data_IF_889745369310
#
_entry.id   IF_889745369310
#
_cell.length_a   1.000
_cell.length_b   1.000
_cell.length_c   1.000
_cell.angle_alpha   90.00
_cell.angle_beta   90.00
_cell.angle_gamma   90.00
#
_symmetry.space_group_name_H-M   'P 1'
#
loop_
_entity.id
_entity.type
_entity.pdbx_description
1 polymer ?
#
# COMPACT_ATOMS: atom_id res chain seq x y z
N UNK A 1 3.96 -30.61 -22.53
CA UNK A 1 3.91 -29.64 -22.27
C UNK A 1 2.50 -28.95 -22.09
N UNK A 2 1.97 -28.60 -23.50
CA UNK A 2 0.54 -27.72 -23.49
C UNK A 2 -0.29 -28.39 -22.29
N UNK A 3 -0.74 -29.68 -22.22
CA UNK A 3 -1.45 -29.88 -21.31
C UNK A 3 -1.53 -29.59 -20.02
N UNK A 4 -0.10 -29.63 -19.15
CA UNK A 4 0.42 -29.24 -18.29
C UNK A 4 0.33 -27.89 -18.05
N UNK A 5 0.27 -26.78 -19.08
CA UNK A 5 0.36 -25.79 -18.88
C UNK A 5 -1.09 -25.25 -18.34
N UNK A 6 -2.21 -25.68 -19.35
CA UNK A 6 -3.62 -25.79 -19.07
C UNK A 6 -4.04 -25.93 -17.83
N UNK A 7 -3.73 -26.94 -17.10
CA UNK A 7 -4.39 -27.67 -15.67
C UNK A 7 -3.24 -26.25 -14.52
N UNK A 8 -1.90 -25.90 -14.72
CA UNK A 8 -1.32 -25.16 -14.07
C UNK A 8 -2.37 -23.78 -14.10
N UNK A 9 -2.47 -23.65 -15.03
CA UNK A 9 -3.50 -22.16 -15.66
C UNK A 9 -4.67 -22.89 -15.02
N UNK A 10 -5.29 -23.36 -14.74
CA UNK A 10 -6.98 -23.53 -13.94
C UNK A 10 -6.34 -23.99 -12.39
N UNK A 11 -5.72 -24.16 -12.06
CA UNK A 11 -5.13 -24.30 -10.22
C UNK A 11 -5.07 -22.64 -10.23
N UNK A 12 -3.99 -22.11 -11.16
CA UNK A 12 -3.90 -20.65 -10.71
C UNK A 12 -5.71 -19.96 -10.98
N UNK A 13 -6.02 -19.62 -11.74
CA UNK A 13 -7.65 -19.11 -12.02
C UNK A 13 -8.68 -19.25 -10.78
N UNK A 14 -8.60 -20.85 -10.26
CA UNK A 14 -9.32 -21.55 -9.39
C UNK A 14 -9.21 -20.67 -8.18
N UNK A 15 -7.52 -20.52 -7.48
CA UNK A 15 -6.81 -20.17 -6.45
C UNK A 15 -7.21 -18.69 -6.47
N UNK A 16 -6.18 -17.61 -7.09
CA UNK A 16 -6.23 -16.48 -6.63
C UNK A 16 -6.76 -15.97 -7.66
N UNK A 17 -7.31 -15.96 -8.41
CA UNK A 17 -8.81 -14.91 -9.15
C UNK A 17 -9.36 -13.77 -8.26
N UNK A 18 -9.99 -14.62 -7.48
CA UNK A 18 -11.04 -13.69 -6.82
C UNK A 18 -10.18 -12.94 -5.62
N UNK A 19 -9.02 -13.79 -4.97
CA UNK A 19 -7.84 -12.86 -4.04
C UNK A 19 -7.36 -11.55 -4.57
N UNK A 20 -7.10 -11.72 -5.75
CA UNK A 20 -6.32 -10.54 -6.93
C UNK A 20 -7.79 -9.40 -6.79
N UNK A 21 -8.54 -10.09 -7.98
CA UNK A 21 -9.69 -8.73 -7.78
C UNK A 21 -10.22 -8.25 -7.10
N UNK A 22 -10.17 -8.98 -5.88
CA UNK A 22 -10.97 -8.63 -4.85
C UNK A 22 -9.94 -7.53 -3.38
N UNK A 23 -8.85 -7.85 -4.00
CA UNK A 23 -7.83 -6.86 -3.40
C UNK A 23 -7.58 -5.64 -3.80
N UNK A 24 -8.12 -5.61 -4.85
CA UNK A 24 -7.33 -4.50 -6.14
C UNK A 24 -9.11 -3.31 -5.93
N UNK A 25 -10.00 -4.31 -6.23
CA UNK A 25 -11.73 -3.36 -6.47
C UNK A 25 -12.30 -3.62 -5.32
N UNK A 26 -12.34 -4.03 -4.06
CA UNK A 26 -13.35 -4.54 -2.74
C UNK A 26 -12.83 -4.50 -1.76
N UNK A 27 -12.69 -2.96 -1.31
CA UNK A 27 -12.95 -2.49 0.04
C UNK A 27 -12.98 -3.48 1.43
N UNK A 28 -13.55 -4.82 1.09
CA UNK A 28 -14.09 -5.26 1.83
C UNK A 28 -12.89 -6.30 2.03
N UNK A 29 -12.15 -6.84 1.03
CA UNK A 29 -11.41 -8.22 0.99
C UNK A 29 -10.25 -8.25 1.83
N UNK A 30 -10.18 -8.95 2.92
CA UNK A 30 -9.39 -9.66 3.60
C UNK A 30 -8.21 -10.78 3.32
N UNK A 31 -7.09 -10.45 4.61
CA UNK A 31 -6.35 -11.41 3.98
C UNK A 31 -7.00 -12.76 4.19
N UNK A 32 -7.19 -13.25 5.77
CA UNK A 32 -8.02 -14.50 5.88
C UNK A 32 -9.16 -15.00 4.18
N UNK A 33 -10.07 -13.90 4.02
CA UNK A 33 -10.92 -13.91 3.36
C UNK A 33 -10.04 -14.63 1.78
N UNK A 34 -8.77 -13.69 1.60
CA UNK A 34 -8.04 -14.43 0.36
C UNK A 34 -7.45 -15.65 0.54
N UNK A 35 -6.88 -16.04 1.83
CA UNK A 35 -6.46 -17.15 1.96
C UNK A 35 -7.01 -18.24 2.03
N UNK A 36 -8.51 -18.16 2.37
CA UNK A 36 -9.75 -19.25 2.30
C UNK A 36 -9.85 -19.29 0.82
N UNK A 37 -10.59 -18.50 0.13
CA UNK A 37 -10.35 -18.52 -1.36
C UNK A 37 -9.18 -19.54 -1.95
N UNK A 38 -7.72 -19.00 -1.53
CA UNK A 38 -6.40 -19.67 -2.37
C UNK A 38 -6.98 -21.33 -1.97
N UNK A 39 -6.95 -21.31 -0.61
CA UNK A 39 -7.01 -23.15 -0.30
C UNK A 39 -8.18 -23.70 -0.56
N UNK A 40 -9.38 -23.40 -0.99
CA UNK A 40 -10.65 -23.86 -1.23
C UNK A 40 -10.37 -24.53 -2.77
N UNK A 41 -9.65 -23.13 -3.45
CA UNK A 41 -9.82 -22.93 -5.15
C UNK A 41 -8.62 -24.45 -5.82
N UNK A 42 -7.30 -24.18 -4.75
CA UNK A 42 -6.22 -25.02 -5.39
C UNK A 42 -7.01 -26.77 -4.39
N UNK A 43 -6.78 -26.53 -3.40
CA UNK A 43 -7.34 -27.85 -3.10
C UNK A 43 -8.57 -28.78 -4.18
N UNK A 44 -9.69 -27.89 -4.18
CA UNK A 44 -10.66 -28.28 -5.01
C UNK A 44 -10.34 -28.59 -6.32
N UNK A 45 -9.62 -27.79 -6.98
CA UNK A 45 -8.72 -27.92 -8.87
C UNK A 45 -8.09 -29.31 -8.47
N UNK A 46 -7.03 -29.23 -7.57
CA UNK A 46 -6.30 -30.32 -7.66
C UNK A 46 -6.64 -31.42 -7.69
N UNK A 47 -7.65 -31.74 -6.19
CA UNK A 47 -8.76 -32.99 -6.37
C UNK A 47 -9.50 -33.21 -7.48
N UNK A 48 -10.20 -32.36 -8.25
CA UNK A 48 -10.84 -32.38 -9.53
C UNK A 48 -9.19 -33.01 -10.28
N UNK A 49 -8.81 -32.26 -10.66
CA UNK A 49 -7.86 -32.75 -11.99
C UNK A 49 -7.05 -34.17 -11.22
N UNK A 50 -6.68 -35.00 -10.12
CA UNK A 50 -6.52 -36.11 -9.86
C UNK A 50 -7.35 -37.09 -10.06
N UNK A 51 -9.15 -36.83 -10.17
CA UNK A 51 -9.52 -37.61 -10.00
C UNK A 51 -10.06 -37.91 -11.67
N UNK A 52 -9.94 -36.49 -12.57
CA UNK A 52 -10.03 -36.33 -14.01
C UNK A 52 -8.90 -37.52 -14.47
N UNK A 53 -7.74 -37.61 -13.79
CA UNK A 53 -6.58 -38.33 -14.69
C UNK A 53 -6.62 -39.70 -14.07
N UNK A 54 -7.42 -40.42 -12.92
CA UNK A 54 -7.36 -41.50 -12.30
C UNK A 54 -8.62 -42.54 -13.61
N UNK A 55 -9.52 -41.61 -13.65
CA UNK A 55 -10.64 -41.93 -14.46
C UNK A 55 -10.37 -42.14 -15.90
N UNK A 56 -11.07 -43.17 -16.48
CA UNK A 56 -10.31 -43.26 -17.94
C UNK A 56 -11.70 -42.10 -18.85
N UNK A 57 -10.79 -41.62 -19.77
CA UNK A 57 -11.52 -40.66 -20.60
C UNK A 57 -13.19 -41.21 -21.03
N UNK A 58 -14.13 -41.00 -21.49
CA UNK A 58 -15.00 -41.35 -21.77
C UNK A 58 -15.20 -40.41 -23.49
N UNK A 59 -15.23 -40.98 -24.30
CA UNK A 59 -15.42 -40.57 -25.53
C UNK A 59 -14.73 -39.79 -26.20
N UNK A 60 -13.44 -39.84 -25.62
CA UNK A 60 -12.20 -38.91 -25.79
C UNK A 60 -12.17 -37.33 -25.09
N UNK A 61 -12.91 -37.24 -24.03
CA UNK A 61 -13.28 -35.94 -23.38
C UNK A 61 -12.68 -36.47 -21.89
N UNK A 62 -12.60 -35.56 -21.11
CA UNK A 62 -11.73 -36.31 -19.64
C UNK A 62 -13.56 -36.58 -19.09
N UNK A 63 -12.67 -37.26 -18.09
CA UNK A 63 -14.04 -38.02 -17.13
C UNK A 63 -15.23 -36.92 -16.88
N UNK A 64 -14.75 -35.94 -16.00
CA UNK A 64 -15.49 -34.48 -15.72
C UNK A 64 -16.38 -34.50 -16.19
N UNK A 65 -15.77 -33.85 -17.41
CA UNK A 65 -16.36 -33.03 -18.46
C UNK A 65 -17.74 -34.16 -19.19
N UNK A 66 -18.02 -34.83 -19.33
CA UNK A 66 -18.42 -36.55 -19.48
C UNK A 66 -19.70 -36.53 -18.46
N UNK A 67 -19.80 -35.63 -17.69
CA UNK A 67 -20.90 -36.05 -16.28
C UNK A 67 -21.48 -34.54 -16.14
N UNK A 68 -21.29 -33.40 -16.32
CA UNK A 68 -21.82 -32.03 -16.85
C UNK A 68 -20.88 -30.82 -17.33
N UNK A 69 -21.10 -30.27 -18.42
CA UNK A 69 -20.06 -29.32 -19.13
C UNK A 69 -19.76 -28.19 -17.87
N UNK A 70 -20.15 -27.54 -16.79
CA UNK A 70 -19.90 -27.28 -15.82
C UNK A 70 -18.35 -27.69 -15.19
N UNK A 71 -18.20 -28.57 -15.05
CA UNK A 71 -17.42 -29.93 -14.57
C UNK A 71 -16.13 -29.64 -16.05
N UNK A 72 -15.83 -28.72 -17.30
CA UNK A 72 -15.13 -29.08 -17.89
C UNK A 72 -13.78 -28.28 -17.83
N UNK A 73 -12.50 -28.58 -18.36
CA UNK A 73 -11.21 -28.27 -17.93
C UNK A 73 -11.18 -28.43 -16.32
N UNK A 74 -11.31 -30.01 -16.08
CA UNK A 74 -11.41 -30.59 -14.76
C UNK A 74 -11.23 -29.88 -13.36
N UNK A 75 -12.91 -29.37 -14.11
CA UNK A 75 -13.98 -28.28 -12.67
C UNK A 75 -13.62 -26.95 -12.52
N UNK A 76 -12.92 -26.21 -13.57
CA UNK A 76 -12.19 -24.80 -12.83
C UNK A 76 -13.24 -24.13 -12.77
N UNK A 77 -14.18 -24.74 -13.68
CA UNK A 77 -15.47 -23.04 -13.04
C UNK A 77 -15.98 -23.34 -11.29
N UNK A 78 -16.65 -24.64 -11.45
CA UNK A 78 -16.81 -25.38 -10.13
C UNK A 78 -16.05 -24.75 -8.96
N UNK A 79 -14.50 -25.36 -8.86
CA UNK A 79 -13.67 -25.08 -8.30
C UNK A 79 -13.47 -23.50 -7.96
N UNK A 80 -13.69 -22.27 -9.00
CA UNK A 80 -13.44 -20.91 -9.12
C UNK A 80 -14.80 -20.30 -8.57
N UNK A 81 -15.98 -21.36 -8.29
CA UNK A 81 -17.11 -20.37 -7.67
C UNK A 81 -17.04 -20.74 -5.89
N UNK A 82 -16.56 -22.01 -6.03
CA UNK A 82 -16.15 -22.14 -4.47
C UNK A 82 -15.41 -21.30 -3.72
N UNK A 83 -14.31 -21.22 -4.48
CA UNK A 83 -13.13 -20.55 -4.04
C UNK A 83 -13.75 -18.86 -4.05
N UNK A 84 -14.41 -18.18 -5.11
CA UNK A 84 -15.08 -16.73 -4.63
C UNK A 84 -16.28 -17.01 -3.32
N UNK A 85 -17.00 -18.13 -3.68
CA UNK A 85 -17.69 -18.01 -2.23
C UNK A 85 -16.99 -18.25 -0.95
N UNK A 86 -16.17 -18.83 -1.01
CA UNK A 86 -15.08 -18.84 0.32
C UNK A 86 -14.86 -17.69 0.58
N UNK A 87 -14.11 -16.73 -0.23
CA UNK A 87 -13.22 -15.46 -0.24
C UNK A 87 -13.89 -14.34 0.49
N UNK A 88 -15.57 -14.47 0.06
CA UNK A 88 -16.77 -13.62 0.13
C UNK A 88 -16.99 -13.72 1.66
N UNK A 89 -17.34 -15.23 1.77
CA UNK A 89 -17.87 -15.48 2.96
C UNK A 89 -16.69 -15.19 3.97
N UNK A 90 -15.72 -15.66 4.30
CA UNK A 90 -14.81 -15.67 5.21
C UNK A 90 -14.43 -13.43 5.44
N UNK A 91 -14.42 -13.03 4.35
CA UNK A 91 -13.97 -11.49 3.96
C UNK A 91 -15.29 -10.78 4.77
N UNK A 92 -16.66 -11.64 4.28
CA UNK A 92 -17.57 -10.92 5.22
C UNK A 92 -17.33 -10.98 6.61
N UNK A 93 -17.40 -12.22 7.31
CA UNK A 93 -17.10 -12.64 8.69
C UNK A 93 -16.09 -12.23 9.48
N UNK A 94 -14.93 -11.95 9.19
CA UNK A 94 -13.73 -11.57 9.63
C UNK A 94 -13.53 -9.83 9.73
N UNK A 95 -12.68 -9.47 10.56
CA UNK A 95 -12.35 -8.44 10.71
C UNK A 95 -11.87 -7.11 9.00
N UNK A 96 -12.60 -5.93 9.14
CA UNK A 96 -12.36 -5.35 7.78
C UNK A 96 -10.85 -4.94 8.11
N UNK A 97 -10.35 -4.61 7.06
CA UNK A 97 -9.03 -4.12 6.29
C UNK A 97 -8.76 -2.17 7.52
N UNK A 98 -8.29 -2.19 7.98
CA UNK A 98 -7.79 -1.16 8.83
C UNK A 98 -7.65 -0.05 7.32
N UNK A 99 -7.75 1.09 7.36
CA UNK A 99 -8.02 2.39 6.61
C UNK A 99 -6.05 2.48 5.51
N UNK A 100 -5.43 2.40 6.58
CA UNK A 100 -3.89 2.89 6.45
C UNK A 100 -3.67 1.67 5.25
N UNK A 101 -4.36 0.66 5.34
CA UNK A 101 -4.03 -0.53 4.45
C UNK A 101 -5.04 -0.55 2.97
N UNK A 102 -5.55 0.39 2.98
CA UNK A 102 -6.80 0.62 1.91
C UNK A 102 -6.56 2.04 1.01
N UNK A 103 -6.06 3.12 1.73
CA UNK A 103 -5.06 3.83 1.50
C UNK A 103 -4.84 3.84 -0.23
N UNK A 104 -3.45 3.40 -0.40
CA UNK A 104 -2.83 2.89 -1.55
C UNK A 104 -3.66 2.71 -2.35
N UNK A 105 -4.80 2.24 -2.59
CA UNK A 105 -5.67 1.64 -3.47
C UNK A 105 -7.09 2.24 -3.82
N UNK A 106 -7.58 2.94 -2.47
CA UNK A 106 -8.83 3.44 -2.51
C UNK A 106 -8.63 5.13 -1.47
N UNK A 107 -8.92 5.73 -2.58
CA UNK A 107 -8.92 7.49 -2.18
C UNK A 107 -9.81 7.76 -0.74
N UNK A 108 -10.91 7.16 -0.85
CA UNK A 108 -12.11 7.38 0.49
C UNK A 108 -10.97 7.22 1.76
N UNK A 109 -10.49 6.34 1.66
CA UNK A 109 -9.53 5.73 2.97
C UNK A 109 -8.28 6.57 3.33
N UNK A 110 -7.98 7.10 1.93
CA UNK A 110 -6.52 7.97 2.45
C UNK A 110 -7.36 9.73 2.92
N UNK A 111 -8.39 10.23 2.45
CA UNK A 111 -9.34 11.33 2.45
C UNK A 111 -8.98 11.01 4.30
N UNK A 112 -9.70 9.74 4.78
CA UNK A 112 -10.62 9.60 5.73
C UNK A 112 -9.15 10.08 6.85
N UNK A 113 -8.10 9.40 6.37
CA UNK A 113 -6.81 9.16 7.34
C UNK A 113 -6.81 10.99 7.30
N UNK A 114 -6.34 11.67 5.93
CA UNK A 114 -6.02 12.67 6.23
C UNK A 114 -6.59 13.76 7.07
N UNK A 115 -7.79 13.34 6.74
CA UNK A 115 -8.76 14.60 7.30
C UNK A 115 -8.69 14.60 8.97
N UNK A 116 -8.81 13.02 9.48
CA UNK A 116 -8.52 13.09 10.84
C UNK A 116 -7.00 13.96 11.71
N UNK A 117 -6.04 13.58 10.94
CA UNK A 117 -4.59 14.09 10.98
C UNK A 117 -4.48 15.65 11.02
N UNK A 118 -5.25 16.27 10.07
CA UNK A 118 -5.29 18.17 9.82
C UNK A 118 -6.09 18.64 10.83
N UNK A 119 -7.33 18.31 11.09
CA UNK A 119 -8.22 18.52 12.01
C UNK A 119 -7.08 18.79 13.50
N UNK A 120 -5.72 18.24 13.57
CA UNK A 120 -5.09 18.50 14.51
C UNK A 120 -4.08 19.19 14.68
N UNK A 121 -4.15 20.34 13.58
CA UNK A 121 -3.18 21.43 12.93
C UNK A 121 -3.82 22.68 13.96
N UNK A 122 -3.11 23.02 14.65
CA UNK A 122 -3.09 24.75 14.91
C UNK A 122 -2.51 25.83 13.94
N UNK A 123 -3.27 26.50 13.28
CA UNK A 123 -2.76 27.43 12.00
C UNK A 123 -1.75 28.41 12.96
N UNK A 124 -2.27 28.77 13.63
CA UNK A 124 -1.60 29.99 14.80
C UNK A 124 -0.63 29.76 15.80
N UNK A 125 -0.05 28.32 15.86
CA UNK A 125 1.15 27.64 16.22
C UNK A 125 2.18 28.44 16.03
N UNK A 126 3.36 29.13 16.58
CA UNK A 126 4.33 29.60 16.33
C UNK A 126 5.72 28.67 15.42
N UNK A 127 4.89 27.22 16.13
CA UNK A 127 6.01 26.25 15.36
C UNK A 127 5.46 25.97 13.92
N UNK A 128 4.05 25.73 14.05
CA UNK A 128 4.09 25.76 12.61
C UNK A 128 4.32 27.32 11.54
N UNK A 129 4.20 28.30 12.31
CA UNK A 129 4.14 29.79 11.27
C UNK A 129 5.99 29.39 10.62
N UNK A 130 6.52 28.72 11.84
CA UNK A 130 8.06 29.19 11.52
C UNK A 130 8.53 27.91 10.69
N UNK A 131 7.89 27.04 10.87
CA UNK A 131 8.38 25.78 9.88
C UNK A 131 7.81 25.98 8.41
N UNK A 132 6.69 26.75 8.26
CA UNK A 132 6.55 27.36 6.79
C UNK A 132 7.60 28.10 6.12
N UNK A 133 8.57 29.13 7.17
CA UNK A 133 9.38 29.83 6.54
C UNK A 133 10.82 28.64 5.77
N UNK A 134 10.56 27.80 5.99
CA UNK A 134 11.86 26.77 5.60
C UNK A 134 11.42 25.89 4.42
N UNK A 135 10.34 25.51 4.04
CA UNK A 135 9.72 25.10 2.97
C UNK A 135 10.15 25.47 1.99
N UNK A 136 11.10 25.17 0.60
CA UNK A 136 10.84 25.88 -0.54
C UNK A 136 9.41 25.48 -1.71
N UNK A 137 8.90 26.21 -2.22
CA UNK A 137 8.07 25.82 -3.26
C UNK A 137 7.95 26.32 -4.00
N UNK A 138 7.69 25.77 -5.63
CA UNK A 138 7.59 25.91 -6.96
C UNK A 138 6.01 25.47 -7.58
N UNK A 139 5.64 26.33 -8.04
CA UNK A 139 4.46 26.21 -8.62
C UNK A 139 4.66 25.74 -10.28
N UNK A 140 4.73 24.88 -11.00
CA UNK A 140 5.54 24.45 -12.09
C UNK A 140 3.50 23.72 -12.99
N UNK A 141 3.54 24.69 -13.40
CA UNK A 141 2.14 24.21 -14.79
C UNK A 141 0.63 24.04 -13.15
N UNK A 142 0.06 22.51 -13.82
CA UNK A 142 -0.93 21.93 -12.89
C UNK A 142 -0.65 21.40 -11.53
N UNK A 143 0.95 21.13 -11.00
CA UNK A 143 1.46 20.92 -10.01
C UNK A 143 2.52 21.81 -9.10
N UNK A 144 2.64 21.33 -7.94
CA UNK A 144 3.51 22.05 -7.36
C UNK A 144 4.56 21.46 -6.86
N UNK A 145 5.87 21.78 -6.88
CA UNK A 145 6.77 20.95 -5.71
C UNK A 145 7.20 21.83 -4.53
N UNK A 146 6.85 20.76 -3.54
CA UNK A 146 7.33 20.98 -1.86
C UNK A 146 8.41 20.35 -1.64
N UNK A 147 9.23 21.00 -1.31
CA UNK A 147 10.68 20.42 -1.05
C UNK A 147 11.00 21.22 0.82
N UNK A 148 11.74 20.56 1.41
CA UNK A 148 12.17 20.52 2.97
C UNK A 148 13.43 19.79 2.83
N UNK A 149 14.44 20.65 3.46
CA UNK A 149 15.82 20.13 4.10
C UNK A 149 16.18 20.07 5.67
N UNK A 150 16.20 18.72 6.23
CA UNK A 150 16.73 18.76 7.62
C UNK A 150 18.01 18.09 8.09
N UNK A 151 18.24 19.12 8.76
CA UNK A 151 20.17 18.59 8.63
C UNK A 151 19.64 18.16 10.42
N UNK A 152 20.47 17.10 10.95
CA UNK A 152 20.64 16.46 12.26
C UNK A 152 21.61 16.44 13.03
N UNK A 153 21.68 16.55 14.07
CA UNK A 153 22.70 16.96 15.02
C UNK A 153 24.35 15.75 15.30
N UNK A 154 23.38 14.81 14.73
CA UNK A 154 24.04 13.11 14.20
C UNK A 154 23.94 12.73 13.04
N UNK A 155 24.80 11.69 12.55
CA UNK A 155 25.06 10.45 11.48
C UNK A 155 23.32 10.05 12.29
N UNK A 156 22.74 9.52 11.12
CA UNK A 156 21.00 8.70 10.84
C UNK A 156 21.49 7.49 10.92
N UNK A 157 21.43 5.86 11.60
CA UNK A 157 21.03 5.02 11.13
C UNK A 157 19.87 4.69 10.23
N UNK A 158 19.62 4.77 9.35
CA UNK A 158 18.56 4.63 8.19
C UNK A 158 17.99 3.63 8.46
N UNK A 159 18.46 1.94 8.47
CA UNK A 159 17.95 1.26 8.45
C UNK A 159 16.97 1.03 9.82
N UNK A 160 17.79 1.58 10.77
CA UNK A 160 17.05 1.31 12.21
C UNK A 160 15.81 2.83 12.16
N UNK A 161 16.15 3.97 12.10
CA UNK A 161 15.26 4.91 11.47
C UNK A 161 13.87 4.51 10.84
N UNK A 162 14.00 4.02 9.79
CA UNK A 162 12.78 3.36 9.05
C UNK A 162 12.38 2.33 9.93
N UNK A 163 12.53 1.38 10.55
CA UNK A 163 12.12 0.31 10.93
C UNK A 163 11.13 1.33 12.43
N UNK A 164 11.33 2.01 13.20
CA UNK A 164 11.38 2.62 14.16
C UNK A 164 10.42 3.41 13.84
N UNK A 165 10.41 3.90 12.51
CA UNK A 165 9.39 4.96 12.22
C UNK A 165 8.09 4.11 11.18
N UNK A 166 8.10 3.12 10.27
CA UNK A 166 6.98 2.29 10.31
C UNK A 166 6.62 1.55 11.53
N UNK A 167 7.36 1.38 12.78
CA UNK A 167 6.49 0.87 13.91
C UNK A 167 5.57 1.64 14.28
N UNK A 168 5.97 3.33 14.72
CA UNK A 168 5.41 4.28 15.64
C UNK A 168 4.43 4.19 14.49
N UNK A 169 4.26 4.42 13.63
CA UNK A 169 3.62 5.64 12.62
C UNK A 169 3.23 4.60 11.50
N UNK A 170 2.30 3.70 11.35
CA UNK A 170 2.50 2.86 10.01
C UNK A 170 1.61 3.38 8.92
N UNK A 171 1.31 4.99 8.90
CA UNK A 171 1.23 5.11 7.39
C UNK A 171 2.61 5.33 6.71
N UNK A 172 3.55 5.28 7.02
CA UNK A 172 4.78 5.18 6.58
C UNK A 172 5.28 3.84 5.97
N UNK A 173 5.77 3.79 4.46
CA UNK A 173 5.87 2.85 3.94
C UNK A 173 7.57 2.67 2.95
N UNK A 174 8.33 1.84 2.87
CA UNK A 174 9.15 1.80 2.00
C UNK A 174 8.97 0.73 0.88
N UNK A 175 8.13 1.18 -0.31
CA UNK A 175 7.57 0.05 -1.44
C UNK A 175 8.72 -0.21 -2.48
N UNK A 176 9.91 0.50 -2.52
CA UNK A 176 11.10 0.38 -3.46
C UNK A 176 12.46 -0.26 -2.50
N UNK A 177 12.18 -0.31 -0.93
CA UNK A 177 13.48 -0.89 -0.34
C UNK A 177 13.51 0.78 0.69
N UNK A 178 14.17 0.04 1.63
CA UNK A 178 15.25 1.30 2.79
C UNK A 178 14.65 2.45 2.53
N UNK A 179 15.49 2.86 1.27
CA UNK A 179 16.24 4.29 1.40
C UNK A 179 15.14 5.20 1.03
N UNK A 180 13.83 5.14 0.60
CA UNK A 180 12.98 6.05 0.63
C UNK A 180 11.82 5.78 1.07
N UNK A 181 11.15 6.42 1.74
CA UNK A 181 9.87 6.15 3.03
C UNK A 181 8.85 6.92 2.56
N UNK A 182 7.30 6.89 2.06
CA UNK A 182 6.32 7.59 1.87
C UNK A 182 5.32 7.41 2.99
N UNK A 183 5.06 8.75 3.37
CA UNK A 183 3.90 8.55 3.85
C UNK A 183 2.23 8.41 3.16
N UNK A 184 1.73 7.18 3.20
CA UNK A 184 0.75 7.21 2.34
C UNK A 184 -0.80 7.54 2.64
N UNK A 185 -0.97 8.73 2.36
CA UNK A 185 -2.20 9.29 2.85
C UNK A 185 -2.85 10.00 1.83
N UNK A 186 -2.47 9.86 0.84
CA UNK A 186 -3.23 10.42 -1.08
C UNK A 186 -3.28 9.15 -1.76
N UNK A 187 -4.21 8.77 -2.56
CA UNK A 187 -4.04 7.93 -3.77
C UNK A 187 -3.27 8.56 -5.02
N UNK A 188 -2.87 9.76 -5.09
CA UNK A 188 -1.73 10.29 -5.85
C UNK A 188 -0.48 10.27 -5.07
N UNK A 189 0.25 9.39 -5.82
CA UNK A 189 1.36 8.77 -4.74
C UNK A 189 2.60 10.16 -5.32
N UNK A 190 2.39 10.79 -6.28
CA UNK A 190 3.25 11.87 -6.15
C UNK A 190 2.90 13.39 -5.00
N UNK A 191 1.77 13.34 -4.59
CA UNK A 191 0.96 14.15 -3.88
C UNK A 191 1.45 13.44 -2.17
N UNK A 192 2.16 12.33 -2.35
CA UNK A 192 1.95 12.23 -0.85
C UNK A 192 3.35 12.44 -0.47
N UNK A 193 3.66 12.85 0.41
CA UNK A 193 5.50 13.56 1.30
C UNK A 193 6.03 12.01 1.61
N UNK A 194 7.40 11.76 0.38
CA UNK A 194 8.05 11.05 0.32
C UNK A 194 9.47 11.75 1.40
N UNK A 195 10.57 10.76 1.99
CA UNK A 195 11.68 11.37 2.61
C UNK A 195 12.71 10.31 1.96
N UNK A 196 13.61 11.24 2.01
CA UNK A 196 15.28 10.35 1.41
C UNK A 196 16.53 10.97 2.56
N UNK A 197 17.33 10.01 2.48
CA UNK A 197 18.55 10.81 2.62
C UNK A 197 18.72 11.68 1.80
N UNK A 198 19.96 13.12 2.31
CA UNK A 198 20.07 13.91 1.71
C UNK A 198 21.61 13.70 1.33
N UNK A 199 22.18 14.89 0.63
CA UNK A 199 23.45 14.49 0.21
C UNK A 199 24.55 14.39 1.16
N UNK A 200 24.20 14.78 2.57
CA UNK A 200 25.12 14.39 3.69
C UNK A 200 24.88 13.06 4.69
N UNK A 201 25.56 12.34 5.75
CA UNK A 201 24.56 11.45 6.67
C UNK A 201 24.01 11.42 7.52
N UNK A 202 23.71 13.16 7.70
CA UNK A 202 22.76 14.59 8.24
C UNK A 202 22.00 14.59 7.90
N UNK A 203 21.63 14.51 6.85
CA UNK A 203 20.78 14.84 5.66
C UNK A 203 19.31 14.33 5.79
N UNK A 204 17.78 14.87 5.87
CA UNK A 204 17.12 14.36 5.48
C UNK A 204 15.94 15.74 4.59
N UNK A 205 15.93 15.01 3.16
CA UNK A 205 15.27 15.57 2.18
C UNK A 205 13.55 14.98 2.37
N UNK A 206 12.58 15.58 2.65
CA UNK A 206 11.42 15.81 2.27
C UNK A 206 10.69 16.25 0.83
N UNK A 207 10.11 15.57 0.38
CA UNK A 207 9.60 16.40 -1.37
C UNK A 207 7.81 15.62 -1.23
N UNK A 208 7.13 16.42 -1.74
CA UNK A 208 5.63 16.16 -2.28
C UNK A 208 5.66 17.20 -3.67
N UNK A 209 5.11 16.46 -4.46
CA UNK A 209 4.48 17.00 -5.68
C UNK A 209 3.30 17.60 -5.82
N UNK A 210 2.21 17.97 -5.02
CA UNK A 210 0.60 17.70 -5.04
C UNK A 210 0.35 18.23 -6.23
N UNK A 211 -1.27 17.98 -6.84
CA UNK A 211 -1.65 19.49 -7.80
C UNK A 211 -1.58 20.99 -7.18
N UNK A 212 -1.55 21.87 -8.04
CA UNK A 212 -1.43 23.14 -7.21
C UNK A 212 -2.23 23.67 -6.91
N UNK A 213 -3.74 23.08 -6.68
CA UNK A 213 -5.03 23.62 -5.80
C UNK A 213 -4.73 23.10 -4.66
N UNK A 214 -4.29 22.08 -4.31
CA UNK A 214 -3.93 21.25 -3.09
C UNK A 214 -2.41 21.64 -2.20
N UNK A 215 -2.35 23.13 -2.34
CA UNK A 215 -1.41 23.55 -1.65
C UNK A 215 -1.18 23.79 -0.15
N UNK A 216 -1.99 24.24 0.15
CA UNK A 216 -2.49 24.44 1.25
C UNK A 216 -2.90 23.41 2.65
N UNK A 217 -3.50 22.48 1.90
CA UNK A 217 -3.48 21.25 2.30
C UNK A 217 -2.29 20.63 2.40
N UNK A 218 -1.13 20.44 1.44
CA UNK A 218 0.08 19.77 1.62
C UNK A 218 0.88 20.42 2.71
N UNK A 219 0.42 21.66 2.69
CA UNK A 219 2.00 22.30 3.50
C UNK A 219 1.57 21.80 5.22
N UNK A 220 0.51 21.63 5.35
CA UNK A 220 -0.44 20.79 6.83
C UNK A 220 0.37 19.45 6.98
N UNK A 221 0.01 19.06 5.71
CA UNK A 221 0.81 17.31 5.63
C UNK A 221 1.96 17.02 5.52
N UNK A 222 2.92 18.38 5.54
CA UNK A 222 4.22 18.38 5.12
C UNK A 222 4.99 18.52 6.80
N UNK A 223 3.72 19.40 7.24
CA UNK A 223 4.20 19.77 8.77
C UNK A 223 4.01 18.24 9.52
N UNK A 224 2.97 17.64 9.14
CA UNK A 224 2.83 16.40 10.45
C UNK A 224 3.57 15.20 10.19
N UNK A 225 4.18 15.11 8.79
CA UNK A 225 5.26 14.57 8.69
C UNK A 225 6.51 15.21 9.31
N UNK A 226 6.59 16.32 8.89
CA UNK A 226 7.93 16.67 9.85
C UNK A 226 7.78 16.14 11.36
N UNK A 227 6.94 16.66 12.27
CA UNK A 227 6.53 16.29 13.21
C UNK A 227 6.64 15.01 13.18
N UNK A 228 6.18 14.08 13.10
CA UNK A 228 6.47 12.40 12.84
C UNK A 228 8.01 11.76 13.01
N UNK A 229 8.43 12.45 12.15
CA UNK A 229 9.88 12.26 11.69
C UNK A 229 10.79 13.07 13.24
N UNK A 230 10.45 14.03 13.78
CA UNK A 230 11.37 14.81 14.51
C UNK A 230 11.75 14.08 15.90
N UNK A 231 10.14 13.36 15.79
CA UNK A 231 9.89 12.51 17.10
C UNK A 231 10.28 11.60 17.15
N UNK A 232 10.78 10.75 15.90
CA UNK A 232 11.15 9.63 15.99
C UNK A 232 12.85 9.72 16.02
N UNK A 233 13.34 11.04 15.58
CA UNK A 233 14.73 11.52 15.70
C UNK A 233 15.32 11.93 17.13
N UNK A 234 14.08 12.22 18.40
CA UNK A 234 14.53 12.65 19.30
C UNK A 234 14.69 11.18 20.07
N UNK A 235 13.82 10.14 19.90
CA UNK A 235 13.33 8.48 20.79
C UNK A 235 14.93 8.20 20.15
N UNK A 236 15.16 8.62 19.34
CA UNK A 236 16.99 7.96 18.59
C UNK A 236 17.77 8.59 19.48
N UNK A 237 17.46 9.63 20.18
CA UNK A 237 18.74 10.44 20.55
C UNK A 237 19.44 11.88 19.24
N UNK A 238 18.80 11.92 18.63
CA UNK A 238 19.36 12.70 17.35
C UNK A 238 18.03 14.28 17.22
N UNK A 239 18.49 15.16 17.93
CA UNK A 239 18.24 16.62 17.59
C UNK A 239 18.06 17.30 15.82
N UNK A 240 16.83 17.59 15.61
CA UNK A 240 17.10 18.43 14.28
C UNK A 240 17.21 19.78 14.49
N UNK A 241 17.93 19.89 13.94
CA UNK A 241 18.47 21.32 13.11
C UNK A 241 17.73 21.79 12.01
N UNK A 242 16.80 23.22 12.22
CA UNK A 242 16.52 23.52 10.96
C UNK A 242 17.44 24.68 10.64
N UNK A 243 18.04 24.43 9.66
CA UNK A 243 19.12 25.72 9.37
C UNK A 243 18.19 26.74 8.76
N UNK A 244 18.01 27.87 9.08
CA UNK A 244 17.45 29.50 8.74
C UNK A 244 17.93 29.57 7.70
N UNK A 245 17.36 29.11 6.11
CA UNK A 245 17.95 29.37 4.68
C UNK A 245 18.01 30.78 5.07
N UNK A 246 18.88 31.33 4.52
CA UNK A 246 19.49 32.76 4.29
C UNK A 246 19.07 32.89 2.53
N UNK A 247 17.64 33.67 2.78
CA UNK A 247 17.22 33.70 1.41
C UNK A 247 18.32 34.01 0.13
N UNK A 248 18.52 33.32 -0.70
CA UNK A 248 19.45 33.61 -2.00
C UNK A 248 18.32 34.41 -3.04
N UNK A 249 18.62 35.61 -2.71
CA UNK A 249 17.84 36.75 -3.54
C UNK A 249 17.85 36.06 -5.15
#
# INVERSE_FOLDING_TARGET
IIHAVHIATFIASASYFFPIMGGIFWKRATTQGALAGVFVGATLQIAMTIFDTIKDPVMGVPYLESIHPALMGHGVILSMALSGTAFILVSLTTKAPDNINLAPFFKEAAEELYVEEIKTIDENDVEYVDFLKQIRERKVGERAHIHLEVSTSAMINWSKFSEELNNKYPVWVAPSGGDSLYRLTNSDMLACVKITRGNTQTEIWFASEPPADMMESQRRELYIAFKEIQDILHDIGVIVDLEKNELQS
#
